data_IF_210737532721
#
_entry.id   IF_210737532721
#
_cell.length_a   1.000
_cell.length_b   1.000
_cell.length_c   1.000
_cell.angle_alpha   90.00
_cell.angle_beta   90.00
_cell.angle_gamma   90.00
#
_symmetry.space_group_name_H-M   'P 1'
#
loop_
_entity.id
_entity.type
_entity.pdbx_description
1 polymer ?
#
# COMPACT_ATOMS: atom_id res chain seq x y z
N UNK A 1 -0.08 -12.23 27.30
CA UNK A 1 -1.00 -11.69 26.36
C UNK A 1 -0.75 -10.60 25.72
N UNK A 2 0.27 -10.86 24.65
CA UNK A 2 0.60 -10.02 23.88
C UNK A 2 -0.24 -9.56 22.56
N UNK A 3 -0.53 -8.42 22.57
CA UNK A 3 -1.55 -8.26 21.54
C UNK A 3 -1.04 -8.38 20.28
N UNK A 4 -1.08 -8.38 19.00
CA UNK A 4 -0.88 -8.33 17.73
C UNK A 4 -0.61 -6.80 17.54
N UNK A 5 0.53 -6.37 16.92
CA UNK A 5 0.98 -4.75 17.03
C UNK A 5 0.83 -4.39 15.47
N UNK A 6 -0.42 -5.32 14.68
CA UNK A 6 -0.74 -4.66 13.62
C UNK A 6 -2.24 -5.10 13.59
N UNK A 7 -3.13 -4.72 14.63
CA UNK A 7 -4.48 -5.32 14.81
C UNK A 7 -5.09 -3.71 13.37
N UNK A 8 -4.08 -2.82 13.37
CA UNK A 8 -4.48 -1.95 12.75
C UNK A 8 -4.37 -2.36 10.91
N UNK A 9 -3.74 -3.14 10.29
CA UNK A 9 -3.47 -3.54 9.04
C UNK A 9 -4.90 -4.07 8.46
N UNK A 10 -5.65 -4.46 9.55
CA UNK A 10 -7.09 -4.87 9.13
C UNK A 10 -8.25 -3.79 8.17
N UNK A 11 -8.03 -2.80 8.87
CA UNK A 11 -8.76 -1.31 8.33
C UNK A 11 -8.13 -0.66 7.43
N UNK A 12 -6.45 -0.92 7.54
CA UNK A 12 -5.67 -0.11 7.32
C UNK A 12 -6.06 0.18 5.38
N UNK A 13 -5.83 1.12 4.97
CA UNK A 13 -5.97 2.04 3.69
C UNK A 13 -4.75 1.01 3.20
N UNK A 14 -4.76 0.31 1.49
CA UNK A 14 -3.55 0.16 1.16
C UNK A 14 -3.57 0.99 -0.58
N UNK A 15 -2.45 1.44 -0.53
CA UNK A 15 -1.83 2.21 -1.73
C UNK A 15 -0.70 1.21 -2.24
N UNK A 16 -0.33 1.29 -3.43
CA UNK A 16 0.82 1.47 -4.18
C UNK A 16 1.42 2.48 -4.89
N UNK A 17 3.03 1.49 -4.90
CA UNK A 17 3.91 2.62 -5.20
C UNK A 17 5.09 2.08 -6.33
N UNK A 18 5.09 2.76 -7.37
CA UNK A 18 5.96 2.19 -8.61
C UNK A 18 7.04 3.12 -8.41
N UNK A 19 8.54 2.44 -8.26
CA UNK A 19 9.49 3.34 -8.04
C UNK A 19 10.77 2.54 -8.63
N UNK A 20 11.46 3.35 -9.81
CA UNK A 20 12.70 3.08 -10.23
C UNK A 20 13.99 2.87 -9.59
N UNK A 21 14.47 1.62 -9.40
CA UNK A 21 15.42 1.14 -8.42
C UNK A 21 16.31 0.37 -9.64
N UNK A 22 17.79 0.59 -9.66
CA UNK A 22 18.92 -0.35 -10.56
C UNK A 22 18.29 -0.39 -11.41
N UNK A 23 17.77 0.09 -12.74
CA UNK A 23 17.17 -0.05 -13.87
C UNK A 23 15.75 -1.67 -13.70
N UNK A 24 15.86 -1.18 -12.99
CA UNK A 24 14.29 -1.81 -12.64
C UNK A 24 12.86 -1.38 -12.14
N UNK A 25 12.34 -1.54 -11.35
CA UNK A 25 10.74 -0.84 -11.49
C UNK A 25 10.12 -1.87 -10.14
N UNK A 26 10.54 -1.49 -9.29
CA UNK A 26 10.12 -1.80 -7.48
C UNK A 26 8.29 -1.71 -7.33
N UNK A 27 7.48 -2.34 -6.66
CA UNK A 27 6.35 -2.31 -6.61
C UNK A 27 6.50 -2.37 -5.03
N UNK A 28 6.16 -1.29 -4.40
CA UNK A 28 5.66 -1.47 -3.01
C UNK A 28 4.38 -1.31 -2.70
N UNK A 29 4.02 -1.84 -1.32
CA UNK A 29 2.49 -1.69 -0.83
C UNK A 29 2.72 -0.60 0.22
N UNK A 30 1.91 0.28 0.40
CA UNK A 30 1.36 1.10 1.47
C UNK A 30 0.47 0.72 2.44
N UNK A 31 0.27 0.64 3.45
CA UNK A 31 0.02 0.33 4.02
C UNK A 31 -0.65 1.86 5.53
N UNK A 32 -1.66 2.45 5.18
CA UNK A 32 -2.01 3.51 6.24
C UNK A 32 -2.81 3.32 7.02
N UNK A 33 -2.23 3.48 8.61
CA UNK A 33 -3.63 2.86 9.32
C UNK A 33 -5.07 4.51 9.47
N UNK A 34 -5.58 3.95 9.15
CA UNK A 34 -7.15 4.80 8.79
C UNK A 34 -7.57 5.95 10.61
N UNK A 35 -6.84 4.77 11.85
CA UNK A 35 -7.31 6.01 12.81
C UNK A 35 -6.09 6.73 13.26
N UNK A 36 -4.86 6.53 12.54
CA UNK A 36 -3.86 6.97 13.11
C UNK A 36 -2.66 7.28 11.24
N UNK A 37 -2.83 7.87 11.07
CA UNK A 37 -2.36 8.81 8.97
C UNK A 37 -0.81 8.48 9.75
N UNK A 38 0.22 8.69 11.12
CA UNK A 38 1.16 8.59 11.23
C UNK A 38 2.09 7.49 11.29
N UNK A 39 0.99 6.48 11.29
CA UNK A 39 1.41 4.81 11.78
C UNK A 39 1.13 3.82 9.77
N UNK A 40 1.98 4.20 9.23
CA UNK A 40 2.29 3.66 7.98
C UNK A 40 3.38 2.47 8.12
N UNK A 41 3.00 1.21 7.35
CA UNK A 41 3.68 0.60 6.96
C UNK A 41 4.30 0.03 5.45
N UNK A 42 5.13 0.48 4.95
CA UNK A 42 5.56 -0.07 3.57
C UNK A 42 6.45 -1.50 3.53
N UNK A 43 5.53 -1.89 2.78
CA UNK A 43 6.35 -3.40 2.41
C UNK A 43 6.78 -3.47 0.31
N UNK A 44 7.70 -3.88 0.02
CA UNK A 44 8.10 -4.21 -1.28
C UNK A 44 7.45 -5.73 -1.84
N UNK A 45 7.02 -5.94 -2.61
CA UNK A 45 6.41 -7.23 -3.42
C UNK A 45 6.64 -7.80 -4.43
N UNK A 46 7.79 -6.87 -4.83
CA UNK A 46 8.60 -7.23 -6.05
C UNK A 46 8.69 -6.40 -6.81
N UNK A 47 9.79 -6.89 -7.78
CA UNK A 47 10.65 -5.74 -8.83
C UNK A 47 10.02 -6.33 -10.19
N UNK A 48 10.21 -5.64 -10.99
CA UNK A 48 9.83 -5.82 -12.56
C UNK A 48 10.65 -5.15 -13.56
N UNK A 49 10.87 -5.83 -15.14
CA UNK A 49 11.82 -5.13 -16.01
C UNK A 49 11.15 -4.40 -16.58
N UNK A 50 10.06 -3.77 -16.24
CA UNK A 50 9.45 -2.43 -17.21
C UNK A 50 8.17 -1.92 -15.90
N UNK A 51 8.12 -0.26 -16.41
CA UNK A 51 6.98 0.33 -15.82
C UNK A 51 5.74 -0.21 -15.44
N UNK A 52 5.10 -0.59 -16.99
CA UNK A 52 3.78 -1.12 -17.21
C UNK A 52 3.53 -2.19 -16.20
N UNK A 53 4.48 -3.07 -16.37
CA UNK A 53 4.46 -4.21 -15.51
C UNK A 53 4.33 -4.38 -14.42
N UNK A 54 5.53 -3.45 -13.23
CA UNK A 54 4.90 -2.80 -12.05
C UNK A 54 3.42 -2.20 -12.10
N UNK A 55 3.17 -1.65 -12.46
CA UNK A 55 1.99 -0.89 -12.56
C UNK A 55 0.75 -1.71 -12.83
N UNK A 56 0.50 -2.75 -13.53
CA UNK A 56 -0.30 -4.14 -13.65
C UNK A 56 -0.34 -4.49 -12.25
N UNK A 57 0.62 -5.04 -11.71
CA UNK A 57 0.77 -6.01 -11.14
C UNK A 57 0.15 -4.84 -9.41
N UNK A 58 0.99 -4.20 -9.23
CA UNK A 58 0.39 -2.91 -8.15
C UNK A 58 -1.04 -2.99 -8.22
N UNK A 59 -1.68 -2.57 -9.00
CA UNK A 59 -3.03 -2.37 -9.37
C UNK A 59 -3.73 -3.50 -8.70
N UNK A 60 -3.40 -4.68 -9.66
CA UNK A 60 -4.13 -6.17 -9.22
C UNK A 60 -4.03 -5.84 -7.36
N UNK A 61 -2.49 -6.26 -6.93
CA UNK A 61 -2.28 -6.66 -5.77
C UNK A 61 -3.26 -5.55 -5.12
N UNK A 62 -3.33 -4.35 -4.95
CA UNK A 62 -3.80 -3.50 -4.63
C UNK A 62 -5.46 -3.84 -4.58
N UNK A 63 -6.00 -4.43 -5.70
CA UNK A 63 -7.43 -4.92 -5.66
C UNK A 63 -7.69 -5.95 -4.65
N UNK A 64 -6.62 -6.47 -5.05
CA UNK A 64 -6.95 -8.17 -4.78
C UNK A 64 -6.83 -7.71 -2.68
N UNK A 65 -5.45 -6.95 -2.03
CA UNK A 65 -5.80 -6.82 -0.86
C UNK A 65 -7.13 -5.72 -0.15
N UNK A 66 -7.55 -4.98 -1.07
CA UNK A 66 -8.99 -4.53 -0.90
C UNK A 66 -10.17 -5.34 -1.18
N UNK A 67 -10.29 -6.48 -1.40
CA UNK A 67 -11.11 -7.73 -1.58
C UNK A 67 -10.58 -8.69 0.01
N UNK A 68 -9.68 -8.52 0.07
CA UNK A 68 -9.45 -9.20 1.53
C UNK A 68 -10.42 -8.91 2.51
N UNK A 69 -11.42 -10.55 3.18
CA UNK A 69 -12.15 -10.45 4.06
C UNK A 69 -11.63 -9.57 5.22
N UNK A 70 -10.59 -9.66 5.65
CA UNK A 70 -9.80 -8.51 6.29
C UNK A 70 -10.34 -7.19 6.35
N UNK A 71 -10.69 -6.83 5.36
CA UNK A 71 -11.11 -5.43 5.37
C UNK A 71 -10.81 -4.26 5.10
N UNK A 72 -10.00 -3.58 4.20
CA UNK A 72 -9.20 -2.54 3.94
C UNK A 72 -10.06 -1.54 3.89
N UNK A 73 -10.45 -0.65 4.84
CA UNK A 73 -11.25 0.72 4.66
C UNK A 73 -10.83 2.04 3.45
N UNK A 74 -11.72 2.27 3.15
CA UNK A 74 -11.54 3.01 2.67
C UNK A 74 -11.38 4.58 3.07
N UNK A 75 -10.06 5.32 3.51
CA UNK A 75 -10.08 6.66 3.67
C UNK A 75 -10.58 7.36 2.88
N UNK A 76 -11.37 8.50 3.40
CA UNK A 76 -11.71 9.87 2.47
C UNK A 76 -10.41 10.57 1.72
N UNK A 77 -10.54 10.69 0.86
CA UNK A 77 -9.74 11.26 -0.59
C UNK A 77 -9.18 13.10 0.04
N UNK A 78 -9.93 13.46 0.60
CA UNK A 78 -9.53 14.88 1.19
C UNK A 78 -9.06 14.88 2.12
N UNK A 79 -8.67 13.78 3.08
CA UNK A 79 -7.68 13.51 4.35
C UNK A 79 -5.89 13.61 3.82
N UNK A 80 -5.83 13.62 3.43
CA UNK A 80 -4.33 13.55 2.93
C UNK A 80 -3.69 14.93 1.78
N UNK A 81 -3.13 15.71 2.31
CA UNK A 81 -1.95 16.28 1.20
C UNK A 81 -0.98 15.81 1.19
N UNK A 82 -1.09 14.80 0.35
CA UNK A 82 0.19 14.18 -0.75
C UNK A 82 0.69 15.09 -1.38
N UNK A 83 1.54 16.40 -0.94
CA UNK A 83 2.41 17.23 -1.51
C UNK A 83 3.17 16.41 -3.00
N UNK A 84 3.05 16.45 -4.05
CA UNK A 84 3.62 16.22 -5.06
C UNK A 84 4.72 17.24 -5.82
N UNK A 85 5.75 17.33 -4.82
CA UNK A 85 6.85 17.64 -5.70
C UNK A 85 7.82 16.97 -5.86
#
# INVERSE_FOLDING_TARGET
MTKPKNDWLIDAEVQYKVTPVKGRWEVSLIFINTQDPNEVLVQVIGDYRSERLAEIYGRNIQQTAAKDPRGTQKVDKDAYDINNN
#
